data_IF_962706307887
#
_entry.id   IF_962706307887
#
_cell.length_a   1.000
_cell.length_b   1.000
_cell.length_c   1.000
_cell.angle_alpha   90.00
_cell.angle_beta   90.00
_cell.angle_gamma   90.00
#
_symmetry.space_group_name_H-M   'P 1'
#
loop_
_entity.id
_entity.type
_entity.pdbx_description
1 polymer ?
#
# COMPACT_ATOMS: atom_id res chain seq x y z
N UNK A 1 -13.93 -11.93 -12.14
CA UNK A 1 -14.91 -11.74 -11.88
C UNK A 1 -14.86 -10.76 -10.58
N UNK A 2 -14.41 -9.60 -10.66
CA UNK A 2 -14.74 -9.00 -9.17
C UNK A 2 -15.65 -8.75 -8.51
N UNK A 3 -16.06 -9.47 -7.46
CA UNK A 3 -16.45 -9.62 -6.19
C UNK A 3 -16.71 -8.02 -5.76
N UNK A 4 -17.58 -7.09 -6.17
CA UNK A 4 -17.41 -5.82 -5.50
C UNK A 4 -18.81 -6.09 -4.22
N UNK A 5 -18.46 -6.89 -2.72
CA UNK A 5 -19.59 -6.90 -2.11
C UNK A 5 -19.60 -5.34 -1.57
N UNK A 6 -21.43 -5.57 -2.03
CA UNK A 6 -22.31 -4.17 -1.85
C UNK A 6 -22.98 -4.34 -0.34
N UNK A 7 -23.10 -3.71 0.64
CA UNK A 7 -23.79 -3.68 1.67
C UNK A 7 -24.93 -3.83 1.76
N UNK A 8 -26.13 -4.50 0.85
CA UNK A 8 -27.45 -4.07 0.55
C UNK A 8 -27.92 -5.65 0.73
N UNK A 9 -26.91 -6.58 0.55
CA UNK A 9 -27.72 -8.10 0.64
C UNK A 9 -26.76 -9.14 0.96
N UNK A 10 -26.77 -8.61 3.17
CA UNK A 10 -26.12 -9.57 3.26
C UNK A 10 -26.53 -10.40 4.77
N UNK A 11 -27.12 -11.46 3.92
CA UNK A 11 -28.18 -12.60 5.14
C UNK A 11 -26.43 -13.60 5.27
N UNK A 12 -27.05 -13.94 6.60
CA UNK A 12 -26.20 -14.68 7.49
C UNK A 12 -24.69 -15.16 7.18
N UNK A 13 -24.00 -14.76 7.41
CA UNK A 13 -22.19 -14.77 7.59
C UNK A 13 -21.43 -13.45 7.77
N UNK A 14 -21.53 -12.86 9.56
CA UNK A 14 -20.94 -12.20 10.28
C UNK A 14 -19.73 -12.31 9.81
N UNK A 15 -18.99 -11.59 8.69
CA UNK A 15 -17.68 -11.28 8.07
C UNK A 15 -16.82 -10.30 9.32
N UNK A 16 -16.54 -11.05 9.94
CA UNK A 16 -15.55 -10.58 10.67
C UNK A 16 -14.45 -9.25 10.53
N UNK A 17 -14.83 -7.93 10.32
CA UNK A 17 -14.13 -7.15 9.52
C UNK A 17 -12.60 -6.94 10.14
N UNK A 18 -12.58 -6.64 11.44
CA UNK A 18 -11.53 -6.98 12.41
C UNK A 18 -10.20 -7.75 12.04
N UNK A 19 -11.01 -8.85 10.83
CA UNK A 19 -9.46 -9.77 10.36
C UNK A 19 -9.36 -9.97 9.08
N UNK A 20 -10.10 -9.08 7.93
CA UNK A 20 -9.58 -8.86 7.10
C UNK A 20 -8.92 -8.38 5.81
N UNK A 21 -8.16 -8.92 5.37
CA UNK A 21 -6.90 -9.08 4.91
C UNK A 21 -7.00 -8.16 3.19
N UNK A 22 -6.21 -7.61 2.58
CA UNK A 22 -5.83 -7.29 1.12
C UNK A 22 -6.45 -8.94 -0.02
N UNK A 23 -5.83 -9.86 0.59
CA UNK A 23 -6.21 -10.74 -0.39
C UNK A 23 -7.64 -11.26 -0.36
N UNK A 24 -8.22 -10.92 0.34
CA UNK A 24 -9.77 -11.25 0.81
C UNK A 24 -10.50 -10.48 0.04
N UNK A 25 -10.46 -9.46 0.15
CA UNK A 25 -10.76 -8.28 -0.90
C UNK A 25 -10.75 -7.77 -2.38
N UNK A 26 -9.05 -8.69 -2.77
CA UNK A 26 -8.72 -8.51 -4.14
C UNK A 26 -7.33 -9.63 -4.48
N UNK A 27 -7.79 -9.97 -5.92
CA UNK A 27 -6.43 -10.61 -6.33
C UNK A 27 -5.65 -10.22 -6.86
N UNK A 28 -4.47 -10.37 -5.93
CA UNK A 28 -3.26 -9.69 -5.90
C UNK A 28 -2.50 -10.04 -7.17
N UNK A 29 -2.67 -10.39 -8.21
CA UNK A 29 -2.56 -10.74 -9.36
C UNK A 29 -2.91 -9.10 -10.43
N UNK A 30 -4.41 -9.38 -9.68
CA UNK A 30 -4.93 -7.54 -10.22
C UNK A 30 -4.93 -6.34 -9.74
N UNK A 31 -4.36 -6.80 -8.32
CA UNK A 31 -4.16 -5.74 -7.34
C UNK A 31 -2.05 -4.88 -8.17
N UNK A 32 -1.55 -5.80 -8.11
CA UNK A 32 -0.11 -5.73 -9.03
C UNK A 32 -0.27 -5.16 -10.21
N UNK A 33 -1.02 -5.54 -11.01
CA UNK A 33 -1.51 -5.00 -12.21
C UNK A 33 -1.61 -3.45 -12.58
N UNK A 34 -2.85 -2.91 -11.73
CA UNK A 34 -2.98 -2.15 -11.22
C UNK A 34 -2.36 -1.28 -10.82
N UNK A 35 -1.47 -1.08 -9.59
CA UNK A 35 -0.44 -0.76 -9.50
C UNK A 35 0.72 -0.50 -10.28
N UNK A 36 0.84 -1.57 -11.29
CA UNK A 36 1.99 -1.13 -11.96
C UNK A 36 1.38 0.03 -13.39
N UNK A 37 0.13 -0.39 -13.84
CA UNK A 37 -0.50 0.97 -14.87
C UNK A 37 -0.30 1.87 -13.95
N UNK A 38 -0.51 2.36 -12.77
CA UNK A 38 -0.46 3.90 -11.92
C UNK A 38 0.39 4.00 -12.24
N UNK A 39 1.52 3.53 -11.40
CA UNK A 39 3.28 3.90 -11.38
C UNK A 39 3.59 4.58 -12.67
N UNK A 40 3.16 3.65 -13.81
CA UNK A 40 3.51 4.03 -15.20
C UNK A 40 2.75 5.05 -15.64
N UNK A 41 1.40 5.17 -15.47
CA UNK A 41 1.08 6.85 -16.10
C UNK A 41 0.83 7.79 -14.96
N UNK A 42 1.75 7.81 -13.73
CA UNK A 42 1.89 8.86 -12.40
C UNK A 42 3.90 9.10 -13.19
N UNK A 43 3.96 8.15 -13.19
CA UNK A 43 5.66 8.27 -13.25
C UNK A 43 5.89 8.22 -11.93
N UNK A 44 5.48 7.42 -10.92
CA UNK A 44 5.83 7.41 -9.57
C UNK A 44 6.24 5.91 -9.32
N UNK A 45 7.33 5.78 -8.42
CA UNK A 45 7.48 4.52 -7.75
C UNK A 45 6.11 4.17 -6.99
N UNK A 46 5.72 2.59 -6.72
CA UNK A 46 5.11 2.22 -5.95
C UNK A 46 4.87 1.01 -5.04
N UNK A 47 4.88 0.48 -4.22
CA UNK A 47 4.34 -1.18 -3.39
C UNK A 47 3.38 -0.54 -2.29
N UNK A 48 2.28 -1.96 -2.52
CA UNK A 48 1.50 -1.96 -1.91
C UNK A 48 2.10 -2.80 -0.53
N UNK A 49 1.66 -2.78 0.73
CA UNK A 49 1.80 -3.39 1.87
C UNK A 49 1.01 -3.67 2.72
N UNK A 50 0.68 -4.97 3.53
CA UNK A 50 -0.62 -4.62 4.29
C UNK A 50 -0.28 -3.78 5.90
N UNK A 51 -1.40 -4.06 6.54
CA UNK A 51 -1.09 -3.14 7.62
C UNK A 51 0.38 -3.37 8.97
N UNK A 52 0.97 -3.84 8.52
CA UNK A 52 2.22 -4.16 9.32
C UNK A 52 3.42 -3.92 9.03
N UNK A 53 3.37 -3.35 7.23
CA UNK A 53 4.29 -3.28 6.42
C UNK A 53 5.21 -4.07 5.36
N UNK A 54 4.46 -5.29 5.62
CA UNK A 54 5.17 -6.48 4.92
C UNK A 54 4.30 -6.43 3.11
N UNK A 55 5.31 -6.61 2.46
CA UNK A 55 4.66 -5.97 1.00
C UNK A 55 4.15 -7.05 0.42
N UNK A 56 2.85 -6.44 -0.35
CA UNK A 56 1.83 -7.53 -0.64
C UNK A 56 2.03 -7.13 -2.63
N UNK A 57 2.65 -6.26 -3.10
CA UNK A 57 2.76 -6.46 -4.25
C UNK A 57 4.18 -6.20 -4.67
N UNK A 58 5.24 -6.38 -5.36
CA UNK A 58 6.29 -6.14 -5.78
C UNK A 58 5.99 -4.57 -6.30
N UNK A 59 7.62 -4.41 -5.98
CA UNK A 59 7.73 -2.59 -6.48
C UNK A 59 7.38 -2.28 -7.59
N UNK A 60 6.84 -1.28 -8.07
CA UNK A 60 6.74 -0.99 -9.60
C UNK A 60 7.22 0.33 -9.64
N UNK A 61 8.10 0.56 -10.68
CA UNK A 61 8.78 2.02 -11.12
C UNK A 61 10.10 2.27 -9.85
N UNK A 62 10.49 1.28 -9.68
CA UNK A 62 11.77 1.75 -8.52
C UNK A 62 12.88 2.07 -9.17
N UNK A 63 13.53 3.45 -9.08
CA UNK A 63 14.27 3.22 -9.95
C UNK A 63 16.14 3.31 -9.20
N UNK A 64 17.15 3.19 -10.03
CA UNK A 64 18.33 2.87 -9.49
C UNK A 64 18.63 3.41 -8.02
N UNK A 65 18.33 5.19 -7.57
CA UNK A 65 18.77 5.60 -6.43
C UNK A 65 17.49 4.79 -5.43
N UNK A 66 16.58 4.19 -5.44
CA UNK A 66 15.62 3.35 -4.65
C UNK A 66 16.73 2.01 -4.64
N UNK A 67 16.71 1.25 -5.76
CA UNK A 67 17.22 -0.04 -5.77
C UNK A 67 18.90 -0.33 -5.45
N UNK A 68 19.99 0.48 -5.88
CA UNK A 68 20.97 0.53 -5.98
C UNK A 68 21.89 1.53 -4.79
N UNK A 69 21.22 2.58 -4.92
CA UNK A 69 21.79 2.93 -3.34
C UNK A 69 20.83 3.03 -2.22
N UNK A 70 19.97 3.32 -2.30
CA UNK A 70 18.77 2.96 -1.00
C UNK A 70 18.86 2.00 -0.20
N UNK A 71 18.53 0.51 -1.35
CA UNK A 71 18.19 -0.50 -0.70
C UNK A 71 19.07 -1.92 -1.01
N UNK A 72 20.74 -1.48 -1.23
CA UNK A 72 22.31 -1.97 -1.60
C UNK A 72 22.60 -2.09 0.04
N UNK A 73 21.84 -1.38 1.17
CA UNK A 73 22.61 -2.04 2.16
C UNK A 73 21.29 -2.16 2.95
N UNK A 74 21.04 -2.94 4.10
CA UNK A 74 20.40 -3.10 5.10
C UNK A 74 20.23 -2.06 5.63
N UNK A 75 20.72 -0.90 6.33
CA UNK A 75 20.57 -0.07 6.96
C UNK A 75 19.79 1.09 6.07
N UNK A 76 19.71 1.42 4.77
CA UNK A 76 19.30 1.90 4.15
C UNK A 76 17.96 1.46 3.49
N UNK A 77 17.72 0.12 3.44
CA UNK A 77 16.62 -0.56 3.16
C UNK A 77 15.39 -0.11 4.67
N UNK A 78 16.22 -0.65 5.68
CA UNK A 78 15.75 -0.37 7.03
C UNK A 78 15.22 1.05 7.14
N UNK A 79 15.48 1.93 6.52
CA UNK A 79 15.77 3.58 6.82
C UNK A 79 14.42 3.93 6.10
N UNK A 80 14.33 3.20 4.70
CA UNK A 80 13.56 3.34 3.65
C UNK A 80 11.74 2.92 4.21
N UNK A 81 12.01 1.69 5.03
CA UNK A 81 10.89 1.00 5.85
C UNK A 81 10.12 1.76 6.78
N UNK A 82 11.49 2.22 7.38
CA UNK A 82 11.16 3.20 8.42
C UNK A 82 10.10 4.60 8.37
N UNK A 83 10.35 5.15 6.90
CA UNK A 83 10.22 6.07 6.08
C UNK A 83 8.90 5.90 6.21
N UNK A 84 8.62 4.43 5.17
CA UNK A 84 7.16 4.03 4.12
C UNK A 84 6.25 4.09 6.05
N UNK A 85 6.20 2.83 6.75
CA UNK A 85 5.87 3.27 7.93
C UNK A 85 5.02 3.90 8.47
N UNK A 86 6.03 5.01 8.93
CA UNK A 86 5.45 6.78 9.33
C UNK A 86 4.30 7.50 8.55
N UNK A 87 4.66 7.46 7.12
CA UNK A 87 3.92 7.98 5.80
C UNK A 87 2.55 6.97 6.03
N UNK A 88 2.81 5.42 6.23
CA UNK A 88 1.15 4.97 5.83
C UNK A 88 0.27 4.73 7.63
N UNK A 89 0.88 5.21 8.83
CA UNK A 89 0.40 5.65 9.41
C UNK A 89 -0.53 6.80 9.65
N UNK A 90 0.53 7.83 9.24
CA UNK A 90 -0.52 9.20 9.31
C UNK A 90 -1.91 8.82 8.17
N UNK A 91 -1.35 8.20 7.02
CA UNK A 91 -2.45 8.18 5.58
C UNK A 91 -3.47 6.69 6.69
N UNK A 92 -3.04 5.88 7.66
CA UNK A 92 -4.18 5.35 7.87
C UNK A 92 -4.86 6.02 9.15
N UNK A 93 -3.92 7.02 9.79
CA UNK A 93 -4.79 7.50 11.03
C UNK A 93 -6.19 8.62 10.85
N UNK A 94 -5.42 9.21 9.65
CA UNK A 94 -6.58 10.13 8.56
C UNK A 94 -7.54 9.48 7.92
N UNK A 95 -7.49 8.16 7.18
CA UNK A 95 -8.14 7.83 6.33
C UNK A 95 -8.02 8.59 4.84
N UNK A 96 -6.73 9.11 4.52
CA UNK A 96 -6.63 10.29 3.70
C UNK A 96 -5.31 9.99 3.04
N UNK A 97 -5.08 9.93 1.70
CA UNK A 97 -3.42 10.19 1.23
C UNK A 97 -2.89 11.40 2.47
N UNK A 98 -1.51 10.94 2.52
CA UNK A 98 -0.82 11.46 2.76
C UNK A 98 0.74 11.85 2.36
N UNK A 99 1.42 13.11 1.89
CA UNK A 99 2.29 13.27 0.88
C UNK A 99 3.20 13.51 1.91
N UNK A 100 4.93 13.35 2.18
CA UNK A 100 5.77 13.55 3.10
C UNK A 100 7.04 13.60 2.39
N UNK A 101 8.39 13.98 3.08
CA UNK A 101 9.51 13.99 2.45
C UNK A 101 10.02 12.36 2.79
N UNK A 102 10.80 11.45 2.11
CA UNK A 102 11.26 10.72 3.01
C UNK A 102 12.31 10.68 3.29
N UNK A 103 12.98 9.71 4.03
CA UNK A 103 14.10 9.38 4.83
C UNK A 103 15.59 10.12 4.05
N UNK A 104 15.36 10.01 2.93
CA UNK A 104 16.61 10.41 1.47
C UNK A 104 16.25 11.86 1.01
N UNK A 105 15.60 12.48 1.72
CA UNK A 105 14.98 13.69 1.20
C UNK A 105 14.52 13.56 -0.52
N UNK A 106 13.57 12.78 -0.89
CA UNK A 106 12.87 12.72 -2.01
C UNK A 106 11.06 13.00 -1.54
N UNK A 107 10.05 13.72 -2.29
CA UNK A 107 8.99 13.56 -1.72
C UNK A 107 8.26 12.23 -2.65
N UNK A 108 7.53 11.72 -1.29
CA UNK A 108 6.87 10.17 -1.24
C UNK A 108 5.52 10.26 -0.49
N UNK A 109 4.79 9.47 -1.33
CA UNK A 109 3.32 9.42 -0.45
C UNK A 109 3.11 8.01 -0.03
N UNK A 110 1.60 8.43 0.99
CA UNK A 110 0.99 6.73 1.30
C UNK A 110 -0.45 7.20 0.66
N UNK A 111 -0.84 6.36 0.78
CA UNK A 111 -2.44 5.95 0.47
C UNK A 111 -3.20 4.99 1.29
N UNK A 112 -4.38 5.04 2.24
CA UNK A 112 -4.92 4.10 2.14
C UNK A 112 -6.12 3.12 1.88
N UNK A 113 -5.69 2.08 1.55
CA UNK A 113 -7.29 1.06 1.05
C UNK A 113 -7.99 0.76 1.93
N UNK A 114 -8.93 1.65 1.71
CA UNK A 114 -9.91 1.38 2.74
C UNK A 114 -11.16 0.61 2.54
N UNK A 115 -11.63 -0.38 3.17
CA UNK A 115 -13.17 -1.41 3.25
C UNK A 115 -13.82 -0.93 4.40
N UNK A 116 -15.28 -1.15 4.09
CA UNK A 116 -16.42 -0.64 5.07
C UNK A 116 -15.74 0.29 6.06
N UNK A 117 -14.92 1.39 5.83
CA UNK A 117 -14.61 2.46 6.60
C UNK A 117 -13.14 1.91 7.54
N UNK A 118 -12.44 0.30 7.10
CA UNK A 118 -11.59 0.18 7.74
C UNK A 118 -10.01 0.09 6.59
N UNK A 119 -9.23 0.33 7.03
CA UNK A 119 -7.93 0.37 6.47
C UNK A 119 -7.25 -1.05 6.36
N UNK A 120 -7.27 -1.75 5.02
CA UNK A 120 -6.31 -3.05 4.90
C UNK A 120 -5.50 -2.74 4.58
N UNK A 121 -4.89 -2.39 4.04
CA UNK A 121 -3.69 -1.66 3.47
C UNK A 121 -3.30 -0.56 3.05
N UNK A 122 -2.01 -0.08 2.73
CA UNK A 122 -1.31 0.94 2.51
C UNK A 122 -0.66 0.69 0.75
N UNK A 123 -1.18 1.67 0.02
CA UNK A 123 -0.33 1.98 -1.08
C UNK A 123 0.39 3.02 -0.84
N UNK A 124 1.93 2.64 -0.98
CA UNK A 124 3.17 3.79 -1.06
C UNK A 124 4.21 4.31 -2.13
#
# INVERSE_FOLDING_TARGET
MVKIINSSNLDSNSINLDSVEINDVIDIGLLQKFQDNFAESMDIASITVDINGIPVTKPSLYTSFCMDLTHSTKIGADRCAQSHKRGGEEAAKTGKPYVYTCHAGLVDFAAPIIVDGRVVSILS
#
